data_IF_917143595082
#
_entry.id   IF_917143595082
#
_cell.length_a   1.000
_cell.length_b   1.000
_cell.length_c   1.000
_cell.angle_alpha   90.00
_cell.angle_beta   90.00
_cell.angle_gamma   90.00
#
_symmetry.space_group_name_H-M   'P 1'
#
loop_
_entity.id
_entity.type
_entity.pdbx_description
1 polymer ?
#
# COMPACT_ATOMS: atom_id res chain seq x y z
N UNK A 1 23.77 -9.50 15.55
CA UNK A 1 23.35 -9.60 17.07
C UNK A 1 22.74 -11.10 17.40
N UNK A 2 22.44 -11.42 15.89
CA UNK A 2 21.46 -13.04 15.92
C UNK A 2 22.26 -13.64 14.49
N UNK A 3 23.37 -14.76 15.46
CA UNK A 3 24.70 -15.34 14.88
C UNK A 3 23.32 -16.83 13.68
N UNK A 4 22.70 -16.85 14.26
CA UNK A 4 21.78 -17.83 13.23
C UNK A 4 20.56 -17.17 12.45
N UNK A 5 20.83 -17.20 11.08
CA UNK A 5 19.81 -16.81 9.69
C UNK A 5 19.26 -18.10 9.38
N UNK A 6 18.73 -19.33 9.74
CA UNK A 6 18.06 -20.24 9.02
C UNK A 6 16.18 -20.00 9.63
N UNK A 7 15.87 -21.06 8.41
CA UNK A 7 14.57 -21.79 8.92
C UNK A 7 14.08 -22.24 10.04
N UNK A 8 12.90 -21.84 10.52
CA UNK A 8 12.46 -21.84 12.25
C UNK A 8 12.59 -20.99 13.21
N UNK A 9 13.54 -20.36 12.61
CA UNK A 9 14.51 -19.01 14.02
C UNK A 9 14.04 -18.09 13.84
N UNK A 10 14.20 -17.72 15.15
CA UNK A 10 13.12 -16.04 15.20
C UNK A 10 14.69 -15.16 15.26
N UNK A 11 14.58 -14.03 15.11
CA UNK A 11 15.70 -12.59 15.15
C UNK A 11 16.01 -12.44 17.52
N UNK A 12 13.87 -12.08 17.51
CA UNK A 12 13.74 -11.68 18.44
C UNK A 12 12.22 -12.40 18.71
N UNK A 13 11.87 -12.76 20.01
CA UNK A 13 10.99 -12.83 20.64
C UNK A 13 10.41 -12.41 21.80
N UNK A 14 8.91 -12.10 22.20
CA UNK A 14 8.52 -11.25 23.11
C UNK A 14 8.54 -10.42 23.58
N UNK A 15 8.08 -9.51 24.19
CA UNK A 15 7.97 -7.77 25.08
C UNK A 15 9.07 -7.75 25.88
N UNK A 16 10.00 -6.39 25.66
CA UNK A 16 10.83 -6.49 26.70
C UNK A 16 10.02 -5.28 27.43
N UNK A 17 10.41 -4.02 27.09
CA UNK A 17 9.60 -2.86 27.44
C UNK A 17 9.40 -1.27 26.51
N UNK A 18 9.43 -0.12 27.08
CA UNK A 18 9.96 1.03 26.13
C UNK A 18 11.05 1.41 25.52
N UNK A 19 10.94 1.76 24.33
CA UNK A 19 12.33 1.70 23.61
C UNK A 19 12.83 3.53 24.81
N UNK A 20 14.35 3.61 24.81
CA UNK A 20 14.38 4.70 25.88
C UNK A 20 14.69 6.16 25.21
N UNK A 21 14.92 5.47 23.42
CA UNK A 21 15.21 6.87 22.17
C UNK A 21 14.11 7.69 22.15
N UNK A 22 12.44 7.03 22.19
CA UNK A 22 11.43 6.78 22.02
C UNK A 22 10.73 8.06 23.08
N UNK A 23 10.73 9.51 22.93
CA UNK A 23 10.26 9.89 23.85
C UNK A 23 8.58 10.13 23.63
N UNK A 24 8.56 10.43 22.39
CA UNK A 24 6.86 10.59 22.07
C UNK A 24 6.49 9.38 21.23
N UNK A 25 5.52 8.85 21.25
CA UNK A 25 4.55 7.84 20.19
C UNK A 25 3.90 7.97 20.80
N UNK A 26 2.62 8.09 18.75
CA UNK A 26 1.06 8.02 19.18
C UNK A 26 0.14 6.69 19.63
N UNK A 27 1.65 5.76 19.72
CA UNK A 27 1.14 4.47 19.63
C UNK A 27 1.90 3.91 20.68
N UNK A 28 1.19 3.30 22.04
CA UNK A 28 2.43 2.89 22.79
C UNK A 28 2.50 1.58 22.64
N UNK A 29 3.65 0.92 22.18
CA UNK A 29 4.21 -0.29 22.03
C UNK A 29 5.64 -0.59 22.83
N UNK A 30 5.64 -1.82 23.08
CA UNK A 30 7.03 -2.17 23.79
C UNK A 30 7.92 -3.02 22.76
N UNK A 31 9.07 -2.67 22.62
CA UNK A 31 10.02 -2.99 21.64
C UNK A 31 10.56 -4.77 22.35
N UNK A 32 10.59 -5.66 20.97
CA UNK A 32 10.96 -7.10 20.99
C UNK A 32 12.39 -7.34 22.01
N UNK A 33 12.22 -8.22 22.65
CA UNK A 33 13.60 -8.94 23.45
C UNK A 33 14.45 -9.59 21.91
N UNK A 34 15.48 -9.28 22.00
CA UNK A 34 16.94 -10.37 21.15
C UNK A 34 16.67 -11.46 21.77
N UNK A 35 16.10 -12.83 20.98
CA UNK A 35 15.99 -14.07 21.07
C UNK A 35 16.28 -15.09 19.73
N UNK A 36 17.44 -15.47 19.27
CA UNK A 36 18.01 -15.66 17.81
C UNK A 36 17.48 -17.51 18.72
N UNK A 37 16.37 -18.12 18.78
CA UNK A 37 15.60 -19.49 19.25
C UNK A 37 14.72 -19.82 18.23
N UNK A 38 14.69 -20.91 18.07
CA UNK A 38 13.78 -21.98 17.18
C UNK A 38 11.76 -21.07 17.57
N UNK A 39 11.64 -20.97 16.17
CA UNK A 39 10.16 -20.45 16.38
C UNK A 39 8.94 -21.73 17.10
N UNK A 40 8.16 -20.61 17.84
CA UNK A 40 7.22 -21.84 19.35
C UNK A 40 6.33 -21.91 18.24
N UNK A 41 4.92 -23.35 18.70
CA UNK A 41 4.05 -23.27 18.28
C UNK A 41 3.11 -22.35 18.93
N UNK A 42 2.31 -22.14 17.82
CA UNK A 42 1.00 -20.94 18.36
C UNK A 42 -0.38 -21.90 18.95
N UNK A 43 -0.85 -21.98 20.09
CA UNK A 43 -1.72 -22.30 20.68
C UNK A 43 -3.12 -21.59 21.08
N UNK A 44 -3.88 -21.96 21.75
CA UNK A 44 -4.86 -21.48 21.93
C UNK A 44 -5.18 -19.59 21.55
N UNK A 45 -5.61 -19.07 22.23
CA UNK A 45 -5.57 -17.46 21.93
C UNK A 45 -4.28 -16.78 21.41
N UNK A 46 -3.35 -17.24 20.91
CA UNK A 46 -2.58 -16.90 20.56
C UNK A 46 -2.64 -17.16 19.17
N UNK A 47 -3.14 -18.56 18.29
CA UNK A 47 -3.28 -18.77 17.35
C UNK A 47 -4.69 -18.34 16.82
N UNK A 48 -5.66 -18.50 17.89
CA UNK A 48 -7.20 -17.47 17.74
C UNK A 48 -6.76 -16.16 16.73
N UNK A 49 -5.88 -15.44 17.49
CA UNK A 49 -5.44 -14.10 17.23
C UNK A 49 -4.71 -14.34 15.80
N UNK A 50 -3.78 -15.15 15.45
CA UNK A 50 -2.66 -15.06 14.45
C UNK A 50 -3.65 -15.52 13.27
N UNK A 51 -4.86 -15.86 13.48
CA UNK A 51 -5.88 -16.18 12.27
C UNK A 51 -6.53 -14.74 11.65
N UNK A 52 -7.20 -14.20 12.37
CA UNK A 52 -7.44 -12.73 12.82
C UNK A 52 -6.77 -11.75 12.24
N UNK A 53 -4.79 -11.28 12.51
CA UNK A 53 -4.57 -10.83 12.48
C UNK A 53 -3.61 -11.16 11.23
N UNK A 54 -2.90 -12.06 11.06
CA UNK A 54 -2.08 -12.65 10.00
C UNK A 54 -2.72 -13.97 9.60
N UNK A 55 -3.92 -13.87 8.66
CA UNK A 55 -4.28 -15.19 8.52
C UNK A 55 -3.12 -15.93 7.67
N UNK A 56 -2.44 -15.42 6.65
CA UNK A 56 -1.17 -15.79 5.71
C UNK A 56 0.24 -16.79 6.12
N UNK A 57 0.14 -16.34 8.06
CA UNK A 57 1.01 -17.40 8.36
C UNK A 57 -0.11 -17.90 9.35
N UNK A 58 -1.10 -18.16 9.23
CA UNK A 58 -1.86 -19.62 10.13
C UNK A 58 -2.45 -20.33 9.16
N UNK A 59 -1.51 -20.90 7.77
CA UNK A 59 -2.02 -21.38 6.90
C UNK A 59 -1.77 -22.98 7.12
N UNK A 60 -1.39 -23.64 8.51
CA UNK A 60 -1.11 -24.70 9.34
C UNK A 60 -2.28 -25.39 10.06
N UNK A 61 -2.22 -26.55 10.25
CA UNK A 61 -3.42 -27.40 11.23
C UNK A 61 -2.64 -27.01 12.81
N UNK A 62 -3.96 -26.98 13.79
CA UNK A 62 -3.38 -26.53 15.31
C UNK A 62 -2.35 -26.66 15.75
N UNK A 63 -2.17 -27.87 15.60
CA UNK A 63 -0.75 -28.62 16.30
C UNK A 63 0.37 -27.93 15.69
N UNK A 64 0.56 -27.41 14.10
CA UNK A 64 1.94 -27.61 14.07
C UNK A 64 2.56 -25.77 13.63
N UNK A 65 1.59 -24.88 13.54
CA UNK A 65 1.53 -23.63 13.41
C UNK A 65 2.31 -23.00 14.41
N UNK A 66 4.07 -22.26 13.75
CA UNK A 66 4.85 -22.03 14.66
C UNK A 66 5.14 -20.59 13.90
N UNK A 67 5.32 -19.90 15.31
CA UNK A 67 5.55 -18.38 15.50
C UNK A 67 6.53 -17.73 15.53
N UNK A 68 7.55 -16.49 15.61
CA UNK A 68 8.06 -15.95 16.26
C UNK A 68 7.26 -14.52 17.18
N UNK A 69 6.08 -14.72 17.41
CA UNK A 69 5.69 -13.63 17.84
C UNK A 69 4.78 -14.55 19.37
N UNK A 70 4.75 -13.54 20.56
CA UNK A 70 3.97 -13.70 21.93
C UNK A 70 2.25 -13.31 21.74
N UNK A 71 1.66 -13.57 22.26
CA UNK A 71 0.11 -12.83 22.52
C UNK A 71 0.60 -11.08 22.74
N UNK A 72 1.44 -10.95 23.46
CA UNK A 72 1.18 -9.69 23.63
C UNK A 72 1.67 -8.51 22.02
N UNK A 73 2.95 -9.06 21.76
CA UNK A 73 3.50 -8.63 20.46
C UNK A 73 2.25 -8.89 19.50
N UNK A 74 1.40 -9.72 19.05
CA UNK A 74 -0.02 -9.72 18.33
C UNK A 74 -0.55 -8.66 18.69
N UNK A 75 -0.92 -8.21 19.52
CA UNK A 75 -2.61 -7.07 19.75
C UNK A 75 -1.80 -5.95 19.89
N UNK A 76 -0.16 -6.26 20.23
CA UNK A 76 -0.07 -4.48 19.88
C UNK A 76 0.45 -4.24 18.00
N UNK A 77 0.66 -5.52 17.74
CA UNK A 77 1.14 -5.80 16.13
C UNK A 77 -0.66 -5.21 15.40
N UNK A 78 -1.70 -5.80 15.61
CA UNK A 78 -3.14 -5.70 15.52
C UNK A 78 -3.76 -4.35 15.53
N UNK A 79 -3.07 -3.67 16.88
CA UNK A 79 -3.69 -2.31 17.14
C UNK A 79 -2.81 -1.12 16.33
N UNK A 80 -1.72 -1.90 15.83
CA UNK A 80 -0.76 -0.80 15.48
C UNK A 80 -0.76 -0.56 13.25
N UNK A 81 -1.72 -2.02 12.93
CA UNK A 81 -2.45 -2.17 11.44
C UNK A 81 -3.55 -1.82 11.51
N UNK A 82 -4.72 -1.99 12.82
CA UNK A 82 -5.76 -1.25 12.44
C UNK A 82 -5.66 -0.21 12.14
N UNK A 83 -4.77 0.80 13.01
CA UNK A 83 -4.95 2.34 12.71
C UNK A 83 -4.32 2.90 11.30
N UNK A 84 -3.28 1.86 10.50
CA UNK A 84 -3.27 2.05 9.18
C UNK A 84 -4.39 1.77 8.37
N UNK A 85 -4.99 0.66 8.32
CA UNK A 85 -5.93 0.04 8.21
C UNK A 85 -6.97 0.90 7.69
N UNK A 86 -7.30 1.71 8.77
CA UNK A 86 -8.69 2.78 8.18
C UNK A 86 -8.04 4.13 7.61
N UNK A 87 -6.52 4.39 7.33
CA UNK A 87 -6.60 5.33 6.20
C UNK A 87 -6.35 4.28 4.89
N UNK A 88 -6.01 3.09 5.40
CA UNK A 88 -6.24 2.16 3.92
C UNK A 88 -7.39 1.95 3.41
N UNK A 89 -8.54 1.82 4.53
CA UNK A 89 -9.70 1.50 4.11
C UNK A 89 -10.64 1.01 2.87
N UNK A 90 -10.46 1.62 2.08
CA UNK A 90 -11.07 1.89 0.75
C UNK A 90 -10.52 0.79 -0.36
N UNK A 91 -9.12 0.12 -0.15
CA UNK A 91 -9.07 -0.99 -0.78
C UNK A 91 -8.04 -2.20 0.08
N UNK A 92 -9.26 -3.38 0.46
CA UNK A 92 -8.40 -3.95 0.83
C UNK A 92 -7.45 -4.59 0.86
N UNK A 93 -7.66 -5.06 -0.79
CA UNK A 93 -6.05 -6.12 -1.42
C UNK A 93 -4.72 -4.43 -0.57
N UNK A 94 -4.82 -3.91 -0.53
CA UNK A 94 -3.62 -3.02 -0.02
C UNK A 94 -3.68 -2.66 1.18
N UNK A 95 -4.82 -3.18 2.48
CA UNK A 95 -4.44 -3.13 3.13
C UNK A 95 -3.86 -4.26 3.71
N UNK A 96 -4.23 -5.55 2.99
CA UNK A 96 -4.08 -6.59 3.95
C UNK A 96 -2.44 -7.21 2.82
N UNK A 97 -1.88 -6.53 1.79
CA UNK A 97 -0.50 -6.74 1.91
C UNK A 97 0.13 -5.45 2.95
N UNK A 98 -0.13 -4.27 3.11
CA UNK A 98 0.42 -3.72 4.36
C UNK A 98 0.47 -4.45 5.74
N UNK A 99 -0.77 -5.05 5.98
CA UNK A 99 -0.59 -5.74 7.21
C UNK A 99 0.34 -6.87 7.39
N UNK A 100 0.67 -7.36 5.99
CA UNK A 100 1.44 -8.73 5.92
C UNK A 100 2.85 -8.32 6.05
N UNK A 101 3.27 -6.82 5.48
CA UNK A 101 4.66 -6.76 5.51
C UNK A 101 4.94 -7.37 7.42
N UNK A 102 4.16 -6.67 8.15
CA UNK A 102 4.78 -6.59 9.48
C UNK A 102 4.11 -7.79 10.39
N UNK A 103 3.04 -8.81 9.60
CA UNK A 103 2.68 -9.96 10.18
C UNK A 103 3.87 -10.96 9.87
N UNK A 104 4.66 -10.64 8.86
CA UNK A 104 5.95 -11.03 8.62
C UNK A 104 7.42 -10.88 9.64
N UNK A 105 7.32 -9.74 9.25
CA UNK A 105 8.40 -9.00 10.32
C UNK A 105 8.28 -9.37 11.87
N UNK A 106 7.21 -9.52 12.34
CA UNK A 106 7.00 -9.82 14.15
C UNK A 106 6.80 -10.96 14.17
N UNK A 107 5.99 -11.68 13.36
CA UNK A 107 5.32 -13.43 13.47
C UNK A 107 5.97 -14.24 13.08
N UNK A 108 6.81 -14.14 11.36
CA UNK A 108 7.14 -15.30 10.76
C UNK A 108 7.46 -16.07 11.23
N UNK A 109 7.80 -17.33 11.21
CA UNK A 109 8.89 -18.16 12.02
C UNK A 109 9.90 -18.60 10.90
N UNK A 110 9.99 -18.27 10.39
CA UNK A 110 11.34 -18.00 9.62
C UNK A 110 12.09 -16.70 9.63
N UNK A 111 11.53 -15.54 10.64
CA UNK A 111 12.21 -14.42 11.29
C UNK A 111 13.66 -14.13 10.34
N UNK A 112 13.96 -14.81 11.25
CA UNK A 112 15.51 -14.46 11.13
C UNK A 112 16.62 -14.59 9.68
N UNK A 113 15.54 -15.71 8.17
CA UNK A 113 15.86 -15.80 7.70
C UNK A 113 16.48 -14.46 6.76
N UNK A 114 15.54 -13.31 7.54
CA UNK A 114 15.33 -11.47 6.28
C UNK A 114 15.37 -10.44 7.42
N UNK A 115 15.45 -11.13 8.81
CA UNK A 115 15.81 -9.84 9.41
C UNK A 115 17.41 -9.98 10.67
N UNK A 116 17.86 -9.07 10.42
CA UNK A 116 18.87 -8.73 11.27
C UNK A 116 19.13 -7.90 12.27
N UNK A 117 19.49 -8.19 13.36
CA UNK A 117 19.36 -7.10 14.88
C UNK A 117 20.94 -6.47 14.67
N UNK A 118 20.71 -4.92 14.80
CA UNK A 118 21.82 -4.41 14.64
C UNK A 118 22.25 -3.66 15.79
N UNK A 119 20.96 -3.06 16.85
CA UNK A 119 21.13 -2.45 18.15
C UNK A 119 20.31 -3.02 18.92
N UNK A 120 20.93 -3.54 20.02
CA UNK A 120 20.05 -3.53 21.78
C UNK A 120 20.75 -2.51 22.72
N UNK A 121 19.41 -2.55 23.81
CA UNK A 121 20.16 -1.81 25.33
C UNK A 121 19.79 -2.84 26.34
N UNK A 122 20.67 -2.57 27.23
CA UNK A 122 20.32 -3.48 28.31
C UNK A 122 19.05 -3.20 28.89
N UNK A 123 17.84 -4.02 29.23
CA UNK A 123 16.68 -3.79 30.17
C UNK A 123 16.12 -4.25 31.49
N UNK A 124 16.58 -3.48 32.23
CA UNK A 124 16.96 -4.33 33.31
C UNK A 124 16.12 -4.53 34.50
N UNK A 125 14.45 -3.88 33.63
CA UNK A 125 13.20 -4.10 34.66
C UNK A 125 12.82 -5.72 34.68
N UNK A 126 13.19 -6.28 33.46
CA UNK A 126 13.60 -7.89 33.51
C UNK A 126 14.19 -8.79 34.25
N UNK A 127 14.21 -9.31 35.34
CA UNK A 127 14.36 -9.71 36.15
C UNK A 127 15.63 -11.38 35.16
N UNK A 128 16.74 -11.40 35.36
CA UNK A 128 17.55 -12.07 34.33
C UNK A 128 18.76 -11.41 33.68
N UNK A 129 18.15 -10.12 33.10
CA UNK A 129 18.87 -9.42 32.39
C UNK A 129 18.35 -9.61 31.09
N UNK A 130 16.91 -8.87 30.50
CA UNK A 130 16.95 -8.95 29.00
C UNK A 130 17.23 -7.69 27.93
N UNK A 131 17.78 -8.26 26.52
CA UNK A 131 18.18 -7.04 25.63
C UNK A 131 17.36 -6.72 24.84
N UNK A 132 16.94 -5.37 25.12
CA UNK A 132 15.87 -4.75 24.72
C UNK A 132 16.16 -4.17 22.81
N UNK A 133 15.65 -4.47 21.61
CA UNK A 133 16.17 -4.55 20.65
C UNK A 133 15.21 -3.46 20.09
N UNK A 134 16.77 -1.81 19.62
CA UNK A 134 16.20 -0.65 19.31
C UNK A 134 16.29 -0.62 17.84
N UNK A 135 17.13 -0.95 16.92
CA UNK A 135 17.08 -1.54 15.52
C UNK A 135 17.43 -2.61 14.92
N UNK A 136 16.68 -3.11 13.67
CA UNK A 136 17.40 -4.14 13.07
C UNK A 136 16.80 -3.74 11.30
N UNK A 137 17.75 -4.52 10.72
CA UNK A 137 17.58 -4.83 9.26
C UNK A 137 16.53 -5.60 8.57
N UNK A 138 15.80 -5.08 7.80
CA UNK A 138 14.74 -6.39 6.76
C UNK A 138 15.26 -6.56 5.93
N UNK A 139 15.30 -7.30 5.18
CA UNK A 139 15.84 -7.79 3.98
C UNK A 139 14.58 -8.34 3.03
N UNK A 140 14.39 -7.27 1.82
CA UNK A 140 13.29 -7.62 1.02
C UNK A 140 13.83 -7.89 -0.37
N UNK A 141 13.21 -8.86 -0.60
CA UNK A 141 13.23 -8.55 -2.51
C UNK A 141 12.29 -6.93 -2.74
N UNK A 142 12.93 -6.53 -4.03
CA UNK A 142 12.49 -5.13 -5.00
C UNK A 142 11.02 -4.93 -5.08
N UNK A 143 10.63 -6.35 -5.80
CA UNK A 143 9.39 -6.38 -6.14
C UNK A 143 8.54 -6.78 -4.93
N UNK A 144 8.72 -7.27 -4.24
CA UNK A 144 7.95 -7.64 -2.71
C UNK A 144 7.37 -6.03 -2.20
N UNK A 145 8.71 -5.19 -2.24
CA UNK A 145 7.85 -4.33 -1.93
C UNK A 145 7.21 -3.55 -3.31
N UNK A 146 7.92 -3.80 -4.16
CA UNK A 146 7.33 -2.91 -5.09
C UNK A 146 5.57 -2.96 -5.62
N UNK A 147 5.72 -4.35 -5.67
CA UNK A 147 4.31 -4.88 -5.47
C UNK A 147 3.16 -4.47 -4.24
N UNK A 148 3.47 -4.29 -3.18
CA UNK A 148 3.18 -4.23 -1.95
C UNK A 148 2.71 -2.46 -2.09
N UNK A 149 3.76 -1.71 -2.35
CA UNK A 149 3.75 0.01 -2.67
C UNK A 149 2.55 0.05 -3.75
N UNK A 150 2.73 -0.89 -4.95
CA UNK A 150 1.94 -0.44 -6.05
C UNK A 150 0.28 -1.09 -5.83
N UNK A 151 0.06 -1.37 -4.87
CA UNK A 151 -1.04 -2.02 -4.76
C UNK A 151 -1.95 -0.74 -3.73
N UNK A 152 -1.19 0.08 -3.09
CA UNK A 152 -1.53 1.28 -2.35
C UNK A 152 -1.64 2.28 -2.77
N UNK A 153 -0.62 2.75 -3.65
CA UNK A 153 -0.42 4.15 -4.58
C UNK A 153 -1.39 4.77 -4.63
N UNK A 154 -2.38 4.12 -5.21
CA UNK A 154 -3.67 4.78 -5.94
C UNK A 154 -4.60 5.57 -4.70
N UNK A 155 -4.85 5.05 -3.76
CA UNK A 155 -5.92 4.82 -2.75
C UNK A 155 -5.99 6.56 -1.98
N UNK A 156 -7.14 6.29 -2.08
CA UNK A 156 -7.97 8.12 -1.72
C UNK A 156 -8.06 7.67 0.28
N UNK A 157 -7.77 9.07 0.27
CA UNK A 157 -8.41 9.49 1.48
C UNK A 157 -9.62 10.02 1.86
N UNK A 158 -10.76 9.40 1.77
CA UNK A 158 -11.98 10.41 1.85
C UNK A 158 -12.14 11.23 2.47
N UNK A 159 -11.13 11.90 3.76
CA UNK A 159 -10.93 12.69 4.95
C UNK A 159 -10.55 14.34 3.84
N UNK A 160 -9.46 13.97 3.24
CA UNK A 160 -8.77 15.03 2.25
C UNK A 160 -8.93 14.73 1.20
N UNK A 161 -9.67 14.03 0.43
CA UNK A 161 -9.51 13.64 -1.48
C UNK A 161 -7.90 13.64 -1.51
N UNK A 162 -7.19 13.34 -0.92
CA UNK A 162 -5.82 12.88 -1.39
C UNK A 162 -5.28 11.50 -1.38
N UNK A 163 -4.13 11.54 -1.74
CA UNK A 163 -3.66 9.68 -1.59
C UNK A 163 -3.49 9.50 -0.07
N UNK A 164 -3.57 8.29 -0.10
CA UNK A 164 -3.37 7.44 1.37
C UNK A 164 -2.20 7.66 1.58
N UNK A 165 -0.78 7.39 0.66
CA UNK A 165 0.23 7.24 0.86
C UNK A 165 0.72 8.58 1.19
N UNK A 166 0.41 9.35 0.54
CA UNK A 166 0.68 10.85 1.24
C UNK A 166 0.98 11.09 2.83
N UNK A 167 0.15 10.18 3.30
CA UNK A 167 0.28 10.40 5.03
C UNK A 167 1.49 9.53 5.39
N UNK A 168 2.07 8.53 4.48
CA UNK A 168 2.33 7.33 4.93
C UNK A 168 4.32 7.55 4.47
N UNK A 169 4.37 8.82 3.60
CA UNK A 169 5.37 8.84 3.18
C UNK A 169 6.65 10.49 3.22
N UNK A 170 5.91 10.91 4.47
CA UNK A 170 6.66 12.04 5.44
C UNK A 170 6.75 12.86 4.24
N UNK A 171 7.83 13.87 4.16
CA UNK A 171 8.28 14.77 3.48
C UNK A 171 8.03 14.64 1.75
N UNK A 172 8.32 13.45 1.22
CA UNK A 172 7.98 13.23 -0.20
C UNK A 172 6.47 13.10 -0.81
N UNK A 173 5.51 13.39 0.38
CA UNK A 173 3.67 13.48 -0.07
C UNK A 173 3.39 12.01 -1.37
N UNK A 174 2.91 12.12 -1.66
CA UNK A 174 2.12 11.18 -2.99
C UNK A 174 2.89 11.11 -4.25
N UNK A 175 2.97 12.04 -4.63
CA UNK A 175 3.89 12.25 -5.92
C UNK A 175 5.42 11.62 -5.92
N UNK A 176 6.04 12.23 -4.92
CA UNK A 176 7.57 11.87 -4.96
C UNK A 176 8.06 10.12 -4.14
N UNK A 177 6.83 10.11 -3.82
CA UNK A 177 6.82 8.24 -2.86
C UNK A 177 7.57 7.32 -3.74
N UNK A 178 8.30 6.50 -3.39
CA UNK A 178 8.96 5.14 -3.79
C UNK A 178 8.41 4.10 -2.89
N UNK A 179 8.28 2.78 -2.91
CA UNK A 179 8.40 1.98 -2.46
C UNK A 179 9.51 1.84 -1.28
N UNK A 180 11.09 2.45 -1.52
CA UNK A 180 12.00 2.44 -0.17
C UNK A 180 11.90 3.82 0.49
N UNK A 181 10.92 5.08 -0.22
CA UNK A 181 10.69 6.17 1.11
C UNK A 181 9.31 5.53 1.53
N UNK A 182 8.51 5.22 1.33
CA UNK A 182 6.90 4.17 2.33
C UNK A 182 8.16 3.52 3.00
N UNK A 183 8.63 2.92 2.72
CA UNK A 183 8.95 1.76 3.79
C UNK A 183 10.33 2.61 4.58
N UNK A 184 11.00 3.53 4.33
CA UNK A 184 12.04 4.36 5.34
C UNK A 184 10.95 4.96 6.10
N UNK A 185 9.89 5.57 5.80
CA UNK A 185 9.29 6.14 6.68
C UNK A 185 8.45 5.33 7.99
N UNK A 186 7.76 4.29 7.17
CA UNK A 186 7.61 3.38 8.36
C UNK A 186 8.62 2.77 9.47
N UNK A 187 9.64 2.61 8.88
CA UNK A 187 10.79 2.45 10.04
C UNK A 187 11.39 3.33 10.52
N UNK A 188 11.51 4.54 10.48
CA UNK A 188 11.54 5.89 10.95
C UNK A 188 11.35 6.05 12.47
N UNK A 189 12.13 5.94 13.36
CA UNK A 189 11.45 5.68 14.73
C UNK A 189 11.47 7.51 15.14
N UNK A 190 11.53 8.58 14.61
CA UNK A 190 11.40 9.75 14.72
C UNK A 190 10.70 10.39 14.08
N UNK A 191 9.64 9.30 13.73
CA UNK A 191 8.38 10.24 12.71
C UNK A 191 6.78 9.83 13.47
N UNK A 192 7.45 9.71 15.38
CA UNK A 192 6.10 9.79 16.13
C UNK A 192 5.43 8.62 16.05
N UNK A 193 5.23 7.97 15.29
CA UNK A 193 4.60 5.83 14.89
C UNK A 193 5.66 5.19 15.32
N UNK A 194 6.51 4.99 14.99
CA UNK A 194 7.38 3.62 14.88
C UNK A 194 8.02 3.84 16.24
N UNK A 195 7.86 2.63 16.48
CA UNK A 195 8.58 2.42 18.12
C UNK A 195 9.85 2.00 17.91
N UNK A 196 10.75 1.97 17.08
CA UNK A 196 12.32 1.51 17.20
C UNK A 196 12.37 1.44 15.35
N UNK A 197 13.94 1.77 15.06
CA UNK A 197 14.36 2.21 14.13
C UNK A 197 14.00 0.68 13.01
N UNK A 198 13.85 0.76 11.71
CA UNK A 198 13.73 -0.63 11.13
C UNK A 198 14.56 -0.43 9.63
N UNK A 199 15.63 -0.55 9.39
CA UNK A 199 16.40 -0.41 8.28
C UNK A 199 15.88 -1.14 6.50
N UNK A 200 15.14 -0.84 5.98
CA UNK A 200 14.94 -1.47 4.72
C UNK A 200 15.49 -1.68 3.70
N UNK A 201 15.87 -2.77 3.42
CA UNK A 201 16.84 -3.23 2.12
C UNK A 201 16.57 -3.78 0.90
N UNK A 202 16.08 -3.09 -0.29
CA UNK A 202 15.25 -3.44 -1.01
C UNK A 202 16.64 -4.17 -1.79
N UNK A 203 16.53 -5.33 -2.14
CA UNK A 203 17.09 -6.05 -3.06
C UNK A 203 16.66 -6.46 -4.09
N UNK A 204 17.49 -6.29 -5.40
CA UNK A 204 17.14 -6.80 -7.29
C UNK A 204 17.11 -8.31 -6.49
N UNK A 205 16.13 -8.97 -7.57
CA UNK A 205 16.39 -10.75 -7.92
C UNK A 205 17.91 -10.89 -7.99
N UNK A 206 17.98 -12.35 -7.74
CA UNK A 206 19.66 -12.90 -7.90
C UNK A 206 20.70 -12.03 -6.75
N UNK A 207 20.50 -10.92 -5.84
CA UNK A 207 21.34 -10.32 -4.98
C UNK A 207 20.95 -11.00 -4.07
N UNK A 208 22.28 -11.61 -3.06
CA UNK A 208 22.18 -11.91 -1.85
C UNK A 208 23.00 -11.42 -0.89
N UNK A 209 22.95 -10.83 0.36
CA UNK A 209 23.60 -9.97 1.19
C UNK A 209 24.63 -11.02 1.95
N UNK A 210 24.00 -11.82 1.69
CA UNK A 210 25.24 -13.37 2.35
C UNK A 210 24.68 -13.48 3.75
N UNK A 211 25.75 -14.39 4.73
CA UNK A 211 25.41 -14.63 5.97
C UNK A 211 24.11 -15.60 6.27
N UNK A 212 23.83 -16.36 5.31
CA UNK A 212 22.66 -17.00 5.21
C UNK A 212 21.26 -16.15 5.29
N UNK A 213 21.26 -15.05 5.55
CA UNK A 213 20.54 -13.90 4.82
C UNK A 213 19.41 -14.22 3.79
N UNK A 214 18.56 -14.52 3.34
CA UNK A 214 17.40 -14.71 2.16
C UNK A 214 16.57 -13.99 2.78
N UNK A 215 16.29 -12.81 1.47
CA UNK A 215 15.55 -12.02 1.24
C UNK A 215 14.16 -12.47 1.30
N UNK A 216 12.83 -11.57 2.22
CA UNK A 216 11.58 -12.18 2.15
C UNK A 216 11.23 -11.62 0.55
N UNK A 217 10.56 -12.56 -0.08
CA UNK A 217 9.50 -12.71 -1.01
C UNK A 217 8.17 -13.08 -0.96
N UNK A 218 6.95 -12.87 -0.58
CA UNK A 218 6.17 -13.46 0.03
C UNK A 218 5.02 -12.92 -1.18
N UNK A 219 4.10 -13.37 -0.96
CA UNK A 219 2.88 -13.11 -2.46
C UNK A 219 2.22 -11.98 -2.19
N UNK A 220 1.90 -11.03 -2.90
CA UNK A 220 1.39 -10.23 -2.93
C UNK A 220 -0.01 -10.00 -3.91
N UNK A 221 -0.94 -9.15 -2.82
CA UNK A 221 -2.46 -8.84 -3.29
C UNK A 221 -2.15 -7.75 -4.64
N UNK A 222 -2.63 -7.73 -5.70
CA UNK A 222 -2.90 -7.21 -6.78
C UNK A 222 -4.01 -6.05 -6.18
N UNK A 223 -3.71 -4.97 -6.67
CA UNK A 223 -5.23 -3.81 -5.97
C UNK A 223 -6.30 -4.40 -6.62
N UNK A 224 -6.78 -5.08 -7.92
CA UNK A 224 -7.72 -5.24 -8.57
C UNK A 224 -7.91 -6.72 -8.61
N UNK A 225 -7.40 -7.73 -7.46
CA UNK A 225 -7.85 -8.92 -7.31
C UNK A 225 -8.30 -8.62 -5.41
N UNK A 226 -9.57 -9.51 -5.49
CA UNK A 226 -9.86 -9.90 -4.19
C UNK A 226 -8.98 -10.52 -2.90
N UNK A 227 -8.42 -10.10 -1.50
CA UNK A 227 -7.76 -10.77 -1.19
C UNK A 227 -8.32 -11.68 -0.19
N UNK A 228 -9.91 -12.12 -0.59
CA UNK A 228 -10.35 -12.95 0.51
C UNK A 228 -11.72 -13.61 -0.16
N UNK A 229 -12.67 -14.27 -0.41
CA UNK A 229 -14.14 -14.58 -1.13
C UNK A 229 -15.07 -13.90 -1.04
N UNK A 230 -14.89 -13.42 0.62
CA UNK A 230 -16.28 -12.39 1.05
C UNK A 230 -15.71 -10.91 0.83
N UNK A 231 -14.60 -11.13 0.42
CA UNK A 231 -14.59 -9.33 0.02
C UNK A 231 -13.91 -8.99 -1.77
N UNK A 232 -14.25 -7.70 -2.03
CA UNK A 232 -14.57 -7.14 -3.29
C UNK A 232 -13.00 -6.60 -3.64
N UNK A 233 -12.54 -6.85 -5.08
CA UNK A 233 -11.30 -5.81 -5.17
C UNK A 233 -11.15 -4.22 -5.30
N UNK A 234 -10.39 -3.71 -5.55
CA UNK A 234 -10.54 -2.45 -5.26
C UNK A 234 -11.11 -1.67 -6.33
N UNK A 235 -11.92 -0.43 -6.02
CA UNK A 235 -12.72 0.52 -7.34
C UNK A 235 -11.39 1.08 -8.04
N UNK A 236 -11.19 1.12 -9.47
CA UNK A 236 -10.60 1.81 -10.06
C UNK A 236 -10.80 3.52 -9.76
N UNK A 237 -10.88 3.79 -8.49
CA UNK A 237 -10.93 5.55 -8.47
C UNK A 237 -9.43 5.56 -7.32
N UNK A 238 -9.11 4.03 -6.93
CA UNK A 238 -8.49 3.70 -5.71
C UNK A 238 -7.52 3.12 -6.31
N UNK A 239 -7.26 2.36 -7.11
CA UNK A 239 -6.38 1.23 -8.21
C UNK A 239 -6.57 1.45 -9.82
N UNK A 240 -5.89 2.44 -10.65
CA UNK A 240 -6.08 2.32 -11.62
C UNK A 240 -5.63 1.05 -12.86
N UNK A 241 -5.43 -0.17 -11.98
CA UNK A 241 -4.81 -1.31 -12.55
C UNK A 241 -7.08 -1.90 -12.63
N UNK A 242 -7.65 -1.71 -12.07
CA UNK A 242 -9.32 -2.25 -11.50
C UNK A 242 -9.93 -1.23 -13.11
N UNK A 243 -9.39 -0.68 -13.45
CA UNK A 243 -10.20 0.39 -14.21
C UNK A 243 -10.25 -0.42 -15.88
N UNK A 244 -11.88 -0.60 -16.47
CA UNK A 244 -11.95 -0.62 -17.60
C UNK A 244 -11.20 -0.21 -18.43
N UNK A 245 -10.94 -0.78 -19.72
CA UNK A 245 -9.95 -0.14 -20.93
C UNK A 245 -10.93 1.11 -21.45
N UNK A 246 -10.32 1.98 -21.58
CA UNK A 246 -10.91 3.40 -22.04
C UNK A 246 -11.98 3.02 -23.54
N UNK A 247 -12.74 3.69 -23.08
CA UNK A 247 -13.68 3.80 -24.11
C UNK A 247 -13.68 4.90 -24.80
N UNK A 248 -13.14 5.55 -26.50
CA UNK A 248 -12.99 7.12 -26.22
C UNK A 248 -14.85 7.47 -26.22
N UNK A 249 -14.66 8.63 -25.91
CA UNK A 249 -16.45 9.06 -25.96
C UNK A 249 -16.75 9.34 -27.60
N UNK A 250 -17.98 9.15 -28.21
CA UNK A 250 -18.56 9.79 -29.27
C UNK A 250 -17.93 10.58 -29.66
N UNK A 251 -17.65 11.05 -30.81
CA UNK A 251 -17.55 12.41 -31.25
C UNK A 251 -18.05 13.24 -31.53
N UNK A 252 -18.26 14.65 -31.23
CA UNK A 252 -19.31 15.39 -31.32
C UNK A 252 -20.13 15.26 -32.87
N UNK A 253 -21.24 15.12 -33.04
CA UNK A 253 -21.91 15.22 -33.85
C UNK A 253 -21.54 15.89 -35.09
N UNK A 254 -21.43 15.27 -36.28
CA UNK A 254 -20.87 16.37 -37.28
C UNK A 254 -21.66 17.31 -37.71
N UNK A 255 -21.07 19.07 -38.09
CA UNK A 255 -21.14 19.64 -38.61
C UNK A 255 -22.04 19.85 -39.52
N UNK A 256 -23.41 20.15 -39.29
CA UNK A 256 -24.51 20.94 -40.28
C UNK A 256 -24.23 20.80 -41.59
N UNK A 257 -24.36 19.95 -42.49
CA UNK A 257 -23.59 20.09 -43.82
C UNK A 257 -25.02 19.59 -45.31
N UNK A 258 -24.79 20.80 -46.24
CA UNK A 258 -25.37 19.69 -47.29
C UNK A 258 -24.54 19.82 -48.41
N UNK A 259 -24.16 18.32 -48.57
CA UNK A 259 -23.48 17.87 -49.89
C UNK A 259 -21.65 18.42 -48.88
N UNK A 260 -20.98 18.94 -49.41
CA UNK A 260 -19.84 19.01 -49.69
C UNK A 260 -19.63 20.20 -48.67
N UNK A 261 -20.71 21.64 -48.75
CA UNK A 261 -20.57 23.01 -48.06
C UNK A 261 -21.07 22.43 -46.50
N UNK A 262 -21.01 23.99 -46.16
CA UNK A 262 -21.21 24.15 -44.49
C UNK A 262 -22.56 24.18 -45.08
N UNK A 263 -23.78 23.69 -44.40
CA UNK A 263 -25.53 23.80 -44.36
C UNK A 263 -26.08 25.44 -44.19
N UNK A 264 -25.51 26.09 -43.16
CA UNK A 264 -25.99 27.27 -42.81
C UNK A 264 -25.61 28.28 -43.93
N UNK A 265 -24.03 28.20 -44.51
CA UNK A 265 -23.71 29.01 -45.71
C UNK A 265 -24.84 28.25 -46.65
N UNK A 266 -25.20 27.51 -47.17
CA UNK A 266 -26.05 27.16 -48.36
C UNK A 266 -27.42 27.91 -47.91
N UNK A 267 -28.27 27.65 -46.62
CA UNK A 267 -29.14 28.31 -46.48
C UNK A 267 -29.45 29.63 -46.48
N UNK A 268 -28.48 30.44 -46.04
CA UNK A 268 -27.67 31.89 -46.05
C UNK A 268 -28.10 32.41 -48.32
N UNK A 269 -27.05 31.75 -48.95
CA UNK A 269 -26.96 31.72 -50.07
C UNK A 269 -28.24 32.05 -50.53
N UNK A 270 -29.11 30.74 -50.53
CA UNK A 270 -30.11 30.36 -50.87
C UNK A 270 -31.42 31.76 -50.39
N UNK A 271 -31.47 31.96 -49.16
CA UNK A 271 -32.17 33.37 -48.65
C UNK A 271 -31.85 34.62 -49.21
N UNK A 272 -30.92 34.87 -49.62
CA UNK A 272 -30.02 35.96 -50.05
C UNK A 272 -30.86 36.23 -51.72
N UNK A 273 -30.28 34.81 -52.57
CA UNK A 273 -30.80 35.06 -53.79
C UNK A 273 -32.59 34.83 -53.56
N UNK A 274 -33.24 34.88 -53.33
CA UNK A 274 -34.47 34.53 -53.20
C UNK A 274 -35.37 36.10 -53.00
N UNK A 275 -34.33 36.68 -52.14
CA UNK A 275 -34.54 38.05 -51.85
C UNK A 275 -34.34 39.06 -52.32
N UNK A 276 -33.21 38.51 -53.23
CA UNK A 276 -32.38 39.72 -54.44
C UNK A 276 -33.74 39.11 -55.73
N UNK A 277 -34.03 38.44 -56.28
CA UNK A 277 -34.38 38.22 -57.11
C UNK A 277 -36.17 38.72 -56.97
N UNK A 278 -36.64 38.63 -55.40
CA UNK A 278 -37.90 39.60 -55.26
C UNK A 278 -37.77 41.02 -55.60
N UNK A 279 -36.27 41.43 -54.97
CA UNK A 279 -36.57 43.00 -55.39
C UNK A 279 -36.23 43.24 -56.53
N UNK A 280 -35.47 42.14 -57.27
CA UNK A 280 -35.33 42.48 -58.55
C UNK A 280 -36.94 42.61 -59.56
N UNK A 281 -37.59 41.94 -59.52
CA UNK A 281 -38.84 41.55 -59.92
C UNK A 281 -39.70 42.83 -59.63
N UNK A 282 -39.65 42.96 -58.04
CA UNK A 282 -40.60 44.52 -57.87
C UNK A 282 -40.13 45.61 -58.50
N UNK A 283 -38.57 46.10 -58.55
CA UNK A 283 -38.26 46.75 -59.38
C UNK A 283 -38.66 47.02 -60.49
N UNK A 284 -38.68 45.50 -61.55
CA UNK A 284 -39.09 45.67 -62.77
C UNK A 284 -40.63 45.86 -63.21
N UNK A 285 -41.32 45.35 -62.04
CA UNK A 285 -42.69 45.45 -61.98
C UNK A 285 -42.99 47.45 -61.90
N UNK A 286 -42.51 47.58 -61.12
CA UNK A 286 -42.47 49.40 -61.06
C UNK A 286 -42.40 49.81 -62.25
N UNK A 287 -41.47 49.46 -62.74
CA UNK A 287 -40.55 50.26 -63.97
C UNK A 287 -41.91 50.11 -65.51
N UNK A 288 -42.27 48.67 -64.95
CA UNK A 288 -42.86 48.35 -66.58
C UNK A 288 -44.85 48.78 -66.26
N UNK A 289 -44.90 49.72 -65.38
CA UNK A 289 -46.28 49.80 -64.89
C UNK A 289 -46.27 51.64 -64.69
N UNK A 290 -45.07 52.58 -65.39
CA UNK A 290 -44.86 53.90 -65.85
C UNK A 290 -44.98 54.20 -66.73
#
# INVERSE_FOLDING_TARGET
LTPVHQAGVCAFYGECGRNPEVNVSLVPSKVPCLSNTPARVARGALLSLLRAVCPELARGDNDTTRVCCNYGQLVALRLSVELSGAVLARCPSCARNFANLYCHNICSPDQSLFTNVTRVANYTAVPGGAQAVLEYQLFYRARYAEAAFASCQGVRLPATGGYAISTMCGRYGAQLCTAQRWLDFQGDKNNGLAPLQIDFQLLPNGSEPGQGIAPLDAPVWRCDEAPAADQEPCSCQDCAQACPPLVPPAGPPPPFRIGRADGVLVICVLLFATLALAFLVAVLCRRGAG
#
